data_IF_386800823542
#
_entry.id   IF_386800823542
#
_cell.length_a   1.000
_cell.length_b   1.000
_cell.length_c   1.000
_cell.angle_alpha   90.00
_cell.angle_beta   90.00
_cell.angle_gamma   90.00
#
_symmetry.space_group_name_H-M   'P 1'
#
loop_
_entity.id
_entity.type
_entity.pdbx_description
1 polymer ?
#
# COMPACT_ATOMS: atom_id res chain seq x y z
N UNK A 1 26.35 -30.85 5.01
CA UNK A 1 26.37 -29.40 4.32
C UNK A 1 25.52 -28.74 5.44
N UNK A 2 26.30 -27.83 6.57
CA UNK A 2 25.57 -27.17 7.45
C UNK A 2 25.06 -26.07 6.96
N UNK A 3 23.52 -25.64 6.96
CA UNK A 3 22.86 -24.88 6.66
C UNK A 3 23.01 -23.55 7.64
N UNK A 4 24.06 -22.16 7.69
CA UNK A 4 24.04 -21.39 8.17
C UNK A 4 23.00 -20.70 7.97
N UNK A 5 21.88 -20.51 8.77
CA UNK A 5 20.79 -19.85 9.05
C UNK A 5 21.73 -18.47 9.75
N UNK A 6 21.82 -17.48 8.72
CA UNK A 6 22.03 -16.34 9.00
C UNK A 6 21.11 -14.99 9.59
N UNK A 7 21.49 -15.30 10.45
CA UNK A 7 20.45 -14.51 11.90
C UNK A 7 20.63 -13.62 11.17
N UNK A 8 19.71 -12.47 9.91
CA UNK A 8 19.85 -10.93 10.18
C UNK A 8 19.58 -10.61 11.04
N UNK A 9 20.60 -9.57 12.15
CA UNK A 9 20.32 -9.26 13.41
C UNK A 9 18.71 -7.60 12.92
N UNK A 10 17.61 -7.89 13.17
CA UNK A 10 16.95 -6.53 12.70
C UNK A 10 17.65 -5.77 12.79
N UNK A 11 18.59 -4.60 12.96
CA UNK A 11 18.97 -3.16 12.75
C UNK A 11 17.93 -1.81 12.77
N UNK A 12 17.32 -1.97 13.75
CA UNK A 12 16.41 -0.83 13.95
C UNK A 12 17.06 0.78 14.09
N UNK A 13 18.14 0.58 14.25
CA UNK A 13 18.51 2.00 13.89
C UNK A 13 19.35 2.22 12.48
N UNK A 14 19.48 1.72 11.88
CA UNK A 14 19.84 1.41 10.43
C UNK A 14 18.49 1.74 9.41
N UNK A 15 17.76 1.23 9.74
CA UNK A 15 16.11 1.26 9.18
C UNK A 15 15.41 2.72 9.85
N UNK A 16 15.36 3.13 10.62
CA UNK A 16 14.83 4.43 11.24
C UNK A 16 15.85 5.73 10.81
N UNK A 17 16.77 5.40 9.73
CA UNK A 17 17.43 6.51 9.25
C UNK A 17 16.71 6.60 7.57
N UNK A 18 16.19 5.60 7.13
CA UNK A 18 15.41 5.65 6.24
C UNK A 18 13.75 6.65 5.74
N UNK A 19 13.91 7.00 7.43
CA UNK A 19 12.42 7.78 7.93
C UNK A 19 12.94 9.14 8.37
N UNK A 20 12.61 10.13 7.19
CA UNK A 20 13.75 11.66 8.34
C UNK A 20 13.00 12.50 9.28
N UNK A 21 11.61 12.38 9.27
CA UNK A 21 10.87 12.75 10.11
C UNK A 21 11.41 12.28 11.94
N UNK A 22 11.76 10.92 12.07
CA UNK A 22 12.67 10.38 13.14
C UNK A 22 13.58 11.09 13.41
N UNK A 23 14.64 11.69 12.78
CA UNK A 23 15.19 12.33 13.47
C UNK A 23 15.06 13.86 14.28
N UNK A 24 13.84 14.46 14.21
CA UNK A 24 13.33 15.23 14.92
C UNK A 24 13.50 15.61 16.24
N UNK A 25 13.35 16.46 16.90
CA UNK A 25 13.03 16.97 17.68
C UNK A 25 12.01 17.80 18.74
N UNK A 26 11.29 17.13 19.83
CA UNK A 26 9.81 17.89 20.09
C UNK A 26 9.89 18.02 21.65
N UNK A 27 9.54 19.36 22.04
CA UNK A 27 10.04 20.13 23.22
C UNK A 27 11.77 19.38 23.55
N UNK A 28 12.85 19.89 22.99
CA UNK A 28 14.28 19.19 23.11
C UNK A 28 15.00 18.23 23.68
N UNK A 29 13.49 17.23 23.16
CA UNK A 29 13.80 15.74 23.23
C UNK A 29 13.23 15.16 22.08
N UNK A 30 14.04 13.42 21.56
CA UNK A 30 13.95 12.91 20.74
C UNK A 30 12.52 12.95 20.33
N UNK A 31 12.17 12.92 19.05
CA UNK A 31 10.91 12.26 18.64
C UNK A 31 10.64 10.93 19.10
N UNK A 32 9.62 10.49 19.92
CA UNK A 32 8.83 9.26 20.11
C UNK A 32 7.48 9.71 18.86
N UNK A 33 7.23 8.71 17.92
CA UNK A 33 6.15 7.82 17.78
C UNK A 33 5.44 6.85 17.68
N UNK A 34 4.02 6.98 18.33
CA UNK A 34 3.51 5.78 18.58
C UNK A 34 2.00 5.68 17.98
N UNK A 35 1.53 6.86 16.91
CA UNK A 35 0.84 6.90 16.11
C UNK A 35 0.66 5.71 15.09
N UNK A 36 1.22 4.74 14.58
CA UNK A 36 1.38 4.17 13.48
C UNK A 36 0.32 3.28 12.96
N UNK A 37 -0.56 3.15 13.68
CA UNK A 37 -1.79 2.20 13.75
C UNK A 37 -2.98 2.93 12.57
N UNK A 38 -2.90 4.77 12.56
CA UNK A 38 -3.80 5.70 12.33
C UNK A 38 -2.60 6.17 10.95
N UNK A 39 -1.54 6.35 11.04
CA UNK A 39 -0.53 7.12 10.19
C UNK A 39 0.63 6.83 10.74
N UNK A 40 1.33 5.82 9.26
CA UNK A 40 2.75 5.00 8.95
C UNK A 40 3.47 6.39 8.64
N UNK A 41 4.70 6.33 8.77
CA UNK A 41 5.61 7.48 8.52
C UNK A 41 6.17 7.25 7.64
N UNK A 42 6.40 8.02 6.30
CA UNK A 42 6.92 7.51 4.86
C UNK A 42 8.63 7.79 5.10
N UNK A 43 9.15 6.79 4.52
CA UNK A 43 10.50 6.59 4.11
C UNK A 43 10.99 7.21 3.14
N UNK A 44 12.41 7.73 2.82
CA UNK A 44 12.81 8.60 1.79
C UNK A 44 12.81 8.47 0.46
N UNK A 45 13.27 7.22 0.62
CA UNK A 45 12.82 6.18 -1.27
C UNK A 45 11.27 6.73 -1.63
N UNK A 46 10.43 6.77 -0.92
CA UNK A 46 8.95 6.57 -1.17
C UNK A 46 9.06 8.27 -1.66
N UNK A 47 9.54 9.37 -0.65
CA UNK A 47 9.14 10.75 -0.90
C UNK A 47 9.82 11.22 -2.50
N UNK A 48 11.90 10.56 -1.82
CA UNK A 48 12.14 10.72 -3.73
C UNK A 48 11.30 10.42 -4.76
N UNK A 49 10.90 9.39 -5.08
CA UNK A 49 9.83 8.80 -6.22
C UNK A 49 8.69 9.48 -6.57
N UNK A 50 8.01 9.99 -5.12
CA UNK A 50 6.56 11.40 -5.41
C UNK A 50 7.95 12.52 -6.26
N UNK A 51 8.73 12.90 -5.26
CA UNK A 51 9.34 14.23 -6.30
C UNK A 51 9.76 13.99 -7.46
N UNK A 52 10.39 12.84 -7.55
CA UNK A 52 10.87 12.47 -9.44
C UNK A 52 9.81 12.03 -10.16
N UNK A 53 8.52 11.85 -9.94
CA UNK A 53 7.57 11.98 -10.84
C UNK A 53 6.92 13.28 -11.08
N UNK A 54 6.65 13.80 -10.26
CA UNK A 54 5.89 15.24 -10.36
C UNK A 54 7.10 16.27 -11.27
N UNK A 55 8.80 16.17 -11.06
CA UNK A 55 9.78 17.05 -11.29
C UNK A 55 9.78 16.45 -12.90
N UNK A 56 9.77 15.32 -13.27
CA UNK A 56 10.89 14.84 -14.07
C UNK A 56 9.33 13.50 -15.47
N UNK A 57 8.17 12.97 -15.01
CA UNK A 57 7.56 12.49 -15.78
C UNK A 57 6.20 12.18 -15.58
N UNK A 58 5.20 13.32 -14.82
CA UNK A 58 4.24 13.28 -14.41
C UNK A 58 3.42 13.41 -15.82
N UNK A 59 2.42 12.47 -16.23
CA UNK A 59 1.96 11.93 -17.46
C UNK A 59 0.56 10.99 -16.92
N UNK A 60 -0.52 11.63 -18.02
CA UNK A 60 -2.13 10.44 -17.89
C UNK A 60 -0.90 8.96 -18.75
N UNK A 61 -0.96 7.85 -17.74
CA UNK A 61 -1.27 6.96 -17.70
C UNK A 61 -1.73 6.19 -18.95
N UNK A 62 -1.44 4.81 -20.00
CA UNK A 62 -1.85 4.10 -20.68
C UNK A 62 -2.57 4.84 -22.18
N UNK A 63 -2.78 6.47 -21.97
CA UNK A 63 -3.66 7.07 -22.85
C UNK A 63 -2.56 7.25 -24.00
N UNK A 64 -1.56 8.23 -23.34
CA UNK A 64 -1.11 9.17 -24.02
C UNK A 64 0.28 8.51 -25.50
N UNK A 65 0.39 9.05 -26.15
CA UNK A 65 1.30 8.59 -27.33
C UNK A 65 2.56 9.18 -27.26
N UNK A 66 3.00 10.18 -26.48
CA UNK A 66 4.28 10.50 -25.87
C UNK A 66 5.19 10.17 -25.10
N UNK A 67 6.24 10.33 -25.02
CA UNK A 67 7.50 9.46 -24.00
C UNK A 67 6.90 9.41 -22.69
N UNK A 68 7.09 10.96 -21.86
CA UNK A 68 6.71 11.07 -20.58
C UNK A 68 4.97 9.98 -20.14
N UNK A 69 4.33 9.76 -21.02
CA UNK A 69 2.79 9.07 -20.96
C UNK A 69 3.94 7.37 -20.98
N UNK A 70 4.56 7.45 -21.72
CA UNK A 70 4.78 5.63 -22.00
C UNK A 70 5.57 5.63 -20.93
N UNK A 71 6.89 6.60 -20.31
CA UNK A 71 7.75 6.94 -19.10
C UNK A 71 6.86 6.15 -17.34
N UNK A 72 5.63 7.32 -17.37
CA UNK A 72 4.63 6.89 -16.87
C UNK A 72 4.12 5.42 -16.42
N UNK A 73 3.46 5.17 -17.57
CA UNK A 73 3.09 3.95 -17.54
C UNK A 73 4.21 2.97 -17.31
N UNK A 74 4.73 2.93 -17.34
CA UNK A 74 6.06 1.88 -17.68
C UNK A 74 6.50 1.60 -16.60
N UNK A 75 6.49 2.67 -15.30
CA UNK A 75 6.94 2.59 -14.44
C UNK A 75 5.54 2.30 -13.41
N UNK A 76 4.67 2.47 -13.40
CA UNK A 76 3.21 2.16 -13.14
C UNK A 76 2.94 0.82 -13.27
N UNK A 77 3.08 0.09 -14.49
CA UNK A 77 2.63 -1.32 -14.40
C UNK A 77 4.50 -2.05 -14.22
N UNK A 78 5.24 -1.69 -13.89
CA UNK A 78 6.71 -2.22 -12.97
C UNK A 78 6.07 -2.02 -11.57
N UNK A 79 5.61 -1.10 -10.75
CA UNK A 79 5.00 -1.28 -9.63
C UNK A 79 3.50 -2.31 -9.49
N UNK A 80 2.93 -2.71 -10.29
CA UNK A 80 2.16 -3.77 -10.59
C UNK A 80 2.76 -5.11 -10.30
N UNK A 81 3.62 -5.24 -11.36
CA UNK A 81 3.99 -6.60 -11.20
C UNK A 81 4.97 -6.88 -10.07
N UNK A 82 5.79 -5.70 -9.49
CA UNK A 82 6.51 -5.91 -8.24
C UNK A 82 5.32 -6.82 -7.20
N UNK A 83 4.32 -5.86 -7.39
CA UNK A 83 3.24 -6.52 -5.96
C UNK A 83 2.67 -7.59 -6.33
N UNK A 84 2.68 -7.70 -7.55
CA UNK A 84 1.60 -9.12 -8.11
C UNK A 84 2.87 -10.41 -7.58
N UNK A 85 4.68 -10.00 -7.56
CA UNK A 85 5.21 -10.85 -7.61
C UNK A 85 5.55 -11.02 -5.70
N UNK A 86 5.36 -9.86 -5.23
CA UNK A 86 5.32 -10.05 -3.89
C UNK A 86 4.18 -10.91 -3.18
N UNK A 87 3.27 -11.10 -3.64
CA UNK A 87 1.51 -11.50 -3.07
C UNK A 87 1.47 -12.87 -3.87
N UNK A 88 2.47 -13.34 -4.40
CA UNK A 88 2.74 -14.45 -5.58
C UNK A 88 1.26 -14.63 -6.42
N UNK A 89 0.40 -13.21 -6.92
CA UNK A 89 -0.75 -13.63 -7.39
C UNK A 89 -0.09 -14.51 -8.67
N UNK A 90 -1.53 -15.18 -9.67
CA UNK A 90 -0.69 -15.70 -10.77
C UNK A 90 -0.80 -14.29 -11.77
N UNK A 91 -1.50 -13.29 -11.83
CA UNK A 91 -1.90 -12.43 -12.95
C UNK A 91 -1.71 -10.95 -12.35
N UNK A 92 -1.16 -10.50 -12.92
CA UNK A 92 -0.87 -8.54 -12.71
C UNK A 92 -2.16 -8.00 -12.50
N UNK A 93 -3.33 -8.65 -13.66
CA UNK A 93 -4.49 -7.88 -13.44
C UNK A 93 -5.33 -8.44 -12.22
N UNK A 94 -4.79 -9.23 -11.28
CA UNK A 94 -5.17 -9.50 -10.20
C UNK A 94 -5.09 -8.66 -8.83
N UNK A 95 -4.05 -7.32 -9.00
CA UNK A 95 -3.26 -6.28 -8.81
C UNK A 95 -4.15 -5.22 -8.99
N UNK A 96 -5.05 -4.18 -7.98
CA UNK A 96 -6.11 -3.48 -8.59
C UNK A 96 -5.43 -1.77 -7.28
N UNK A 97 -4.90 -1.40 -8.19
CA UNK A 97 -4.43 -0.09 -7.42
C UNK A 97 -6.00 0.84 -6.33
N UNK A 98 -5.76 0.90 -5.39
CA UNK A 98 -6.89 1.73 -4.74
C UNK A 98 -6.94 2.92 -4.20
N UNK A 99 -7.18 3.99 -3.74
CA UNK A 99 -7.34 5.22 -2.45
C UNK A 99 -6.95 4.81 -1.10
N UNK A 100 -6.96 3.55 -0.68
CA UNK A 100 -6.71 3.27 0.62
C UNK A 100 -7.63 2.03 1.04
N UNK A 101 -7.41 1.46 2.31
CA UNK A 101 -8.57 0.18 2.50
C UNK A 101 -9.97 0.06 2.32
N UNK A 102 -10.67 1.64 2.62
CA UNK A 102 -11.94 1.82 2.80
C UNK A 102 -12.44 1.66 1.48
N UNK A 103 -11.78 2.49 0.53
CA UNK A 103 -12.18 2.11 -1.15
C UNK A 103 -12.15 0.37 -1.45
N UNK A 104 -10.71 -0.15 -1.29
CA UNK A 104 -11.04 -1.55 -1.13
C UNK A 104 -11.86 -2.52 -0.81
N UNK A 105 -12.60 -2.47 0.37
CA UNK A 105 -13.23 -3.28 1.11
C UNK A 105 -14.64 -2.90 0.26
N UNK A 106 -14.87 -1.43 0.41
CA UNK A 106 -16.43 -1.19 -0.75
C UNK A 106 -15.68 -1.51 -2.34
N UNK A 107 -14.95 -2.02 -2.98
CA UNK A 107 -14.85 -2.09 -4.05
C UNK A 107 -15.49 -3.73 -4.04
N UNK A 108 -14.86 -4.73 -3.00
CA UNK A 108 -15.36 -6.20 -2.77
C UNK A 108 -16.44 -5.81 -2.37
N UNK A 109 -17.22 -5.74 -1.94
CA UNK A 109 -18.56 -5.75 -1.41
C UNK A 109 -19.82 -5.30 -2.11
N UNK A 110 -19.18 -4.08 -3.16
CA UNK A 110 -20.15 -4.57 -4.95
C UNK A 110 -20.18 -5.29 -5.02
N UNK A 111 -18.66 -5.76 -5.64
CA UNK A 111 -18.38 -6.66 -6.68
C UNK A 111 -18.82 -7.95 -6.27
N UNK A 112 -19.13 -8.76 -4.81
CA UNK A 112 -20.05 -9.48 -4.43
C UNK A 112 -21.48 -9.45 -4.28
N UNK A 113 -21.75 -8.19 -4.08
CA UNK A 113 -23.52 -8.48 -4.25
C UNK A 113 -24.39 -8.53 -4.94
N UNK A 114 -24.09 -9.42 -6.21
CA UNK A 114 -24.36 -10.06 -7.05
C UNK A 114 -24.28 -11.19 -6.86
N UNK A 115 -23.70 -12.22 -5.92
CA UNK A 115 -23.25 -13.51 -5.74
C UNK A 115 -24.19 -13.78 -4.94
N UNK A 116 -24.47 -12.67 -3.94
CA UNK A 116 -25.60 -12.82 -2.92
C UNK A 116 -26.42 -13.62 -3.05
N UNK A 117 -27.51 -14.34 -1.96
CA UNK A 117 -28.72 -14.95 -2.41
C UNK A 117 -28.95 -14.52 -1.03
N UNK A 118 -30.27 -14.77 -0.90
CA UNK A 118 -31.41 -14.36 0.02
C UNK A 118 -30.97 -15.45 1.37
N UNK A 119 -30.44 -15.49 2.70
CA UNK A 119 -30.61 -16.41 3.78
C UNK A 119 -29.08 -16.47 3.31
N UNK A 120 -27.75 -15.68 2.77
CA UNK A 120 -26.84 -16.13 2.72
C UNK A 120 -25.84 -15.06 4.09
N UNK A 121 -24.95 -16.14 4.47
CA UNK A 121 -24.78 -15.11 5.96
C UNK A 121 -22.91 -14.35 5.79
N UNK A 122 -22.61 -13.17 6.07
CA UNK A 122 -21.65 -12.82 6.26
C UNK A 122 -21.09 -12.48 7.26
N UNK A 123 -20.22 -13.40 8.01
CA UNK A 123 -19.25 -13.54 8.88
C UNK A 123 -19.01 -12.15 9.29
N UNK A 124 -18.56 -11.23 10.63
CA UNK A 124 -17.71 -10.45 10.55
C UNK A 124 -17.70 -10.72 12.15
N UNK A 125 -16.09 -10.61 12.26
CA UNK A 125 -15.84 -10.63 13.56
C UNK A 125 -16.19 -8.84 14.15
N UNK A 126 -16.47 -8.98 15.21
CA UNK A 126 -16.92 -7.68 16.45
C UNK A 126 -15.89 -6.89 16.56
N UNK A 127 -14.46 -6.53 16.41
CA UNK A 127 -13.22 -5.79 16.42
C UNK A 127 -12.88 -5.46 15.33
N UNK A 128 -13.98 -5.48 14.32
CA UNK A 128 -13.64 -4.82 13.06
C UNK A 128 -13.59 -3.11 12.87
N UNK A 129 -12.65 -3.22 12.22
CA UNK A 129 -12.59 -1.10 11.88
C UNK A 129 -14.24 -1.08 11.11
N UNK A 130 -15.05 0.56 10.96
CA UNK A 130 -16.38 0.54 10.94
C UNK A 130 -16.14 0.45 9.27
N UNK A 131 -14.79 0.84 8.59
CA UNK A 131 -14.59 0.41 7.02
C UNK A 131 -15.12 -0.94 6.43
N UNK A 132 -15.11 -1.89 6.86
CA UNK A 132 -15.02 -3.28 7.02
C UNK A 132 -16.61 -3.81 7.35
N UNK A 133 -17.58 -3.21 8.16
CA UNK A 133 -18.64 -3.44 9.34
C UNK A 133 -19.51 -3.11 8.03
N UNK A 134 -19.67 -1.20 7.74
CA UNK A 134 -20.60 -0.71 7.03
C UNK A 134 -21.09 -1.18 5.76
N UNK A 135 -20.43 -1.46 4.70
CA UNK A 135 -20.25 -1.87 3.33
C UNK A 135 -20.73 -3.75 3.31
N UNK A 136 -20.44 -4.03 4.69
CA UNK A 136 -21.27 -5.86 4.45
C UNK A 136 -22.09 -5.71 4.93
N UNK A 137 -22.94 -4.53 6.02
CA UNK A 137 -24.48 -4.32 6.64
C UNK A 137 -25.31 -4.03 5.19
N UNK A 138 -24.64 -3.46 4.03
CA UNK A 138 -25.67 -2.58 3.01
C UNK A 138 -25.93 -3.98 1.78
N UNK A 139 -25.42 -5.64 1.97
CA UNK A 139 -25.28 -6.21 0.85
C UNK A 139 -26.21 -7.25 1.86
#
# INVERSE_FOLDING_TARGET
>A
MKNQSSNSVFDVETIRKDFPILSRTVNGKPLIYLDNAATSQTPQQVVDVIVDYYSNYNANIHRGVHSLSQEATDKYEGARQTIQQHFNAAHAHEIIFTSGTTHSINLVANGFASLLKENDIILVSALEHHSNIIPRKML
#
